data_IF_623766299890
#
_entry.id   IF_623766299890
#
_cell.length_a   1.000
_cell.length_b   1.000
_cell.length_c   1.000
_cell.angle_alpha   90.00
_cell.angle_beta   90.00
_cell.angle_gamma   90.00
#
_symmetry.space_group_name_H-M   'P 1'
#
loop_
_entity.id
_entity.type
_entity.pdbx_description
1 polymer ?
#
# COMPACT_ATOMS: atom_id res chain seq x y z
N UNK A 1 -33.29 -2.25 42.60
CA UNK A 1 -32.42 -3.23 42.05
C UNK A 1 -31.59 -2.21 40.59
N UNK A 2 -30.48 -1.96 41.04
CA UNK A 2 -29.70 -1.33 39.81
C UNK A 2 -28.38 -1.69 39.59
N UNK A 3 -28.20 -2.84 38.65
CA UNK A 3 -26.94 -3.57 38.25
C UNK A 3 -25.71 -2.31 38.29
N UNK A 4 -24.87 -2.29 39.36
CA UNK A 4 -23.59 -1.75 38.72
C UNK A 4 -22.99 -2.34 37.47
N UNK A 5 -23.03 -1.87 36.63
CA UNK A 5 -22.33 -1.77 35.22
C UNK A 5 -20.97 -1.65 35.87
N UNK A 6 -20.35 -2.83 36.01
CA UNK A 6 -18.38 -2.20 36.16
C UNK A 6 -17.80 -2.04 35.04
N UNK A 7 -17.69 -0.63 34.80
CA UNK A 7 -17.22 -0.02 33.30
C UNK A 7 -15.82 -1.01 33.82
N UNK A 8 -15.15 -2.22 32.97
CA UNK A 8 -14.07 -2.94 32.92
C UNK A 8 -13.07 -1.82 32.49
N UNK A 9 -12.04 -0.95 32.89
CA UNK A 9 -11.42 -0.35 32.56
C UNK A 9 -10.30 -0.99 31.41
N UNK A 10 -10.50 -1.75 30.42
CA UNK A 10 -9.56 -2.05 29.51
C UNK A 10 -8.28 -1.70 29.32
N UNK A 11 -7.13 -1.97 29.76
CA UNK A 11 -6.17 -0.94 29.90
C UNK A 11 -5.92 -0.36 28.52
N UNK A 12 -6.36 0.94 28.22
CA UNK A 12 -5.72 1.67 27.24
C UNK A 12 -4.84 1.17 27.15
N UNK A 13 -3.32 0.31 26.29
CA UNK A 13 -2.60 -0.11 26.20
C UNK A 13 -1.40 1.13 25.78
N UNK A 14 -1.58 1.66 27.35
CA UNK A 14 -0.26 3.49 27.45
C UNK A 14 0.92 2.80 26.85
N UNK A 15 0.77 2.57 25.36
CA UNK A 15 2.09 2.43 24.64
C UNK A 15 2.93 3.96 25.06
N UNK A 16 3.77 3.55 26.31
CA UNK A 16 4.82 4.40 26.78
C UNK A 16 5.62 4.98 25.75
N UNK A 17 5.59 6.35 24.93
CA UNK A 17 6.23 7.09 24.40
C UNK A 17 7.86 7.22 24.73
N UNK A 18 7.95 6.10 25.46
CA UNK A 18 9.47 6.05 25.63
C UNK A 18 9.96 5.55 24.95
N UNK A 19 11.11 6.59 24.38
CA UNK A 19 12.05 6.46 22.83
C UNK A 19 12.20 4.79 22.17
N UNK A 20 11.32 4.73 21.61
CA UNK A 20 11.20 3.04 20.38
C UNK A 20 12.55 3.60 19.68
N UNK A 21 13.44 2.26 19.38
CA UNK A 21 14.37 2.71 18.30
C UNK A 21 13.17 3.24 17.15
N UNK A 22 14.14 4.38 16.53
CA UNK A 22 13.17 4.73 15.20
C UNK A 22 12.92 3.93 14.26
N UNK A 23 13.98 2.90 14.07
CA UNK A 23 13.46 1.73 12.85
C UNK A 23 11.88 0.82 13.21
N UNK A 24 11.93 0.66 14.49
CA UNK A 24 10.54 0.52 14.87
C UNK A 24 8.92 1.00 15.15
N UNK A 25 9.33 2.82 15.13
CA UNK A 25 8.33 3.42 15.15
C UNK A 25 8.26 3.98 13.35
N UNK A 26 9.22 3.92 12.34
CA UNK A 26 8.64 3.75 10.95
C UNK A 26 8.17 2.73 10.89
N UNK A 27 8.44 1.48 11.40
CA UNK A 27 8.01 0.12 10.38
C UNK A 27 6.38 0.18 11.17
N UNK A 28 6.04 0.50 12.50
CA UNK A 28 4.82 0.84 12.93
C UNK A 28 3.85 1.93 12.26
N UNK A 29 4.44 2.85 11.44
CA UNK A 29 3.85 3.81 10.71
C UNK A 29 3.52 3.18 9.27
N UNK A 30 4.31 2.43 8.91
CA UNK A 30 4.33 1.67 7.86
C UNK A 30 3.64 0.80 7.67
N UNK A 31 3.35 -0.40 8.65
CA UNK A 31 2.40 -1.36 9.14
C UNK A 31 1.26 -1.58 9.70
N UNK A 32 0.65 -0.66 10.08
CA UNK A 32 -0.26 -0.16 11.23
C UNK A 32 -1.39 0.97 10.43
N UNK A 33 -0.51 2.30 10.14
CA UNK A 33 -1.37 3.28 9.40
C UNK A 33 -1.29 2.99 8.20
N UNK A 34 -0.64 2.27 7.07
CA UNK A 34 -0.18 2.30 5.74
C UNK A 34 0.47 3.33 4.98
N UNK A 35 1.52 4.50 5.81
CA UNK A 35 2.05 5.34 5.33
C UNK A 35 3.36 5.09 4.43
N UNK A 36 3.47 5.49 3.17
CA UNK A 36 4.79 4.97 2.68
C UNK A 36 5.65 4.86 3.69
N UNK A 37 7.08 3.71 3.54
CA UNK A 37 8.21 4.18 3.95
C UNK A 37 8.93 5.67 3.97
N UNK A 38 9.22 6.33 3.13
CA UNK A 38 9.45 7.74 2.77
C UNK A 38 9.25 8.49 3.69
N UNK A 39 7.44 8.45 3.59
CA UNK A 39 7.06 9.36 4.50
C UNK A 39 6.99 9.42 6.09
N UNK A 40 6.80 7.62 6.70
CA UNK A 40 6.92 7.41 8.05
C UNK A 40 8.62 8.02 8.22
N UNK A 41 9.25 7.05 7.27
CA UNK A 41 10.82 7.76 7.81
C UNK A 41 10.87 9.36 7.98
N UNK A 42 10.59 10.43 7.00
CA UNK A 42 10.58 12.07 7.27
C UNK A 42 9.59 12.46 8.39
N UNK A 43 8.68 11.90 8.63
CA UNK A 43 8.27 12.30 10.50
C UNK A 43 9.12 11.84 11.50
N UNK A 44 9.75 10.64 11.14
CA UNK A 44 10.35 10.47 12.34
C UNK A 44 11.86 10.36 12.37
N UNK A 45 12.48 10.97 11.49
CA UNK A 45 13.95 11.20 11.53
C UNK A 45 14.15 12.99 11.53
N UNK A 46 15.11 13.30 11.99
CA UNK A 46 15.62 14.54 12.38
C UNK A 46 16.06 15.06 11.21
N UNK A 47 16.55 14.63 10.31
CA UNK A 47 17.40 15.39 9.36
C UNK A 47 17.30 14.22 8.27
N UNK A 48 17.04 14.86 6.79
CA UNK A 48 16.87 13.97 5.20
C UNK A 48 17.57 13.04 5.36
N UNK A 49 19.11 12.30 5.24
CA UNK A 49 19.99 11.89 5.23
C UNK A 49 19.23 10.55 6.18
N UNK A 50 19.17 10.77 7.25
CA UNK A 50 18.89 9.73 8.25
C UNK A 50 17.19 9.30 7.91
N UNK A 51 16.23 10.02 7.15
CA UNK A 51 15.42 9.73 6.72
C UNK A 51 15.35 8.40 5.70
N UNK A 52 16.26 8.82 4.63
CA UNK A 52 16.66 8.08 3.77
C UNK A 52 17.06 6.70 4.31
N UNK A 53 17.93 6.94 4.96
CA UNK A 53 18.62 5.47 5.87
C UNK A 53 17.48 4.40 6.07
N UNK A 54 16.56 5.58 6.91
CA UNK A 54 15.63 4.88 7.66
C UNK A 54 14.42 4.12 6.62
N UNK A 55 14.15 4.96 5.64
CA UNK A 55 13.32 5.00 4.67
C UNK A 55 13.73 3.49 3.52
N UNK A 56 14.93 2.99 3.20
CA UNK A 56 15.84 2.46 2.74
C UNK A 56 15.63 0.91 3.29
N UNK A 57 16.27 1.12 4.97
CA UNK A 57 15.85 0.01 5.66
C UNK A 57 14.66 -0.89 5.62
N UNK A 58 13.54 -0.26 6.45
CA UNK A 58 12.29 -0.59 5.68
C UNK A 58 11.72 -1.23 4.60
N UNK A 59 12.30 -0.85 3.10
CA UNK A 59 11.71 -1.13 1.82
C UNK A 59 12.25 -1.98 1.93
N UNK A 60 13.82 -2.78 2.19
CA UNK A 60 14.41 -3.67 2.18
C UNK A 60 13.39 -5.06 2.77
N UNK A 61 13.33 -4.32 4.06
CA UNK A 61 12.39 -5.55 4.89
C UNK A 61 11.52 -5.91 4.32
N UNK A 62 10.74 -4.69 3.58
CA UNK A 62 8.90 -5.28 3.25
C UNK A 62 9.57 -6.08 2.26
N UNK A 63 10.50 -5.70 1.32
CA UNK A 63 10.95 -6.80 -0.06
C UNK A 63 11.29 -7.96 0.55
N UNK A 64 12.17 -8.03 1.96
CA UNK A 64 12.52 -9.76 2.36
C UNK A 64 11.05 -10.09 2.43
N UNK A 65 10.26 -9.65 3.03
CA UNK A 65 9.13 -10.64 3.85
C UNK A 65 7.71 -10.68 2.21
N UNK A 66 8.12 -10.17 1.01
CA UNK A 66 7.69 -10.05 0.21
C UNK A 66 8.03 -12.09 -0.92
N UNK A 67 7.20 -12.90 -0.77
CA UNK A 67 7.40 -14.34 -1.49
C UNK A 67 7.40 -13.94 -2.85
N UNK A 68 7.15 -13.12 -3.72
CA UNK A 68 6.32 -12.69 -4.72
C UNK A 68 7.63 -11.49 -5.31
N UNK A 69 8.26 -11.19 -4.50
CA UNK A 69 9.24 -9.65 -4.61
C UNK A 69 10.20 -10.48 -6.01
N UNK A 70 10.54 -11.30 -6.10
CA UNK A 70 11.40 -12.13 -7.49
C UNK A 70 10.63 -12.80 -8.22
N UNK A 71 9.07 -13.07 -8.45
CA UNK A 71 8.65 -13.66 -9.06
C UNK A 71 8.66 -12.99 -10.30
N UNK A 72 8.31 -13.53 -12.11
CA UNK A 72 8.64 -13.15 -13.22
C UNK A 72 7.54 -12.47 -13.05
N UNK A 73 7.26 -11.10 -13.72
CA UNK A 73 6.11 -10.30 -14.05
C UNK A 73 5.40 -10.86 -15.08
N UNK A 74 4.38 -11.54 -15.19
CA UNK A 74 3.55 -12.34 -16.22
C UNK A 74 3.15 -11.28 -17.49
N UNK A 75 3.92 -11.95 -18.50
CA UNK A 75 4.04 -11.04 -19.87
C UNK A 75 2.21 -10.82 -19.90
N UNK A 76 2.58 -9.50 -20.67
CA UNK A 76 0.59 -9.10 -20.31
C UNK A 76 0.16 -10.31 -21.81
N UNK A 77 -0.42 -10.40 -22.30
CA UNK A 77 -1.24 -11.12 -23.18
C UNK A 77 -1.08 -10.06 -24.07
N UNK A 78 -0.43 -10.34 -25.02
CA UNK A 78 -0.32 -9.24 -26.74
C UNK A 78 -2.26 -8.52 -26.57
N UNK A 79 -2.22 -7.23 -26.55
CA UNK A 79 -3.00 -6.61 -26.58
C UNK A 79 -3.55 -7.34 -28.13
N UNK A 80 -4.75 -7.91 -28.47
CA UNK A 80 -5.07 -8.20 -29.71
C UNK A 80 -5.03 -7.10 -30.64
N UNK A 81 -3.99 -7.14 -31.29
CA UNK A 81 -4.35 -5.81 -33.12
C UNK A 81 -5.20 -6.79 -33.22
N UNK A 82 -6.43 -6.10 -33.45
CA UNK A 82 -7.55 -6.53 -34.29
C UNK A 82 -7.35 -5.84 -35.51
N UNK A 83 -6.48 -6.69 -36.39
CA UNK A 83 -6.34 -6.49 -37.67
C UNK A 83 -7.57 -6.60 -38.49
N UNK A 84 -7.88 -4.97 -38.73
CA UNK A 84 -8.76 -4.48 -39.76
C UNK A 84 -10.40 -5.19 -39.51
N UNK A 85 -11.37 -4.20 -39.38
CA UNK A 85 -12.49 -4.83 -39.50
C UNK A 85 -12.84 -4.59 -40.79
N UNK A 86 -12.50 -6.38 -41.36
CA UNK A 86 -13.19 -7.03 -42.71
C UNK A 86 -14.25 -6.72 -43.34
N UNK A 87 -14.60 -5.23 -43.43
CA UNK A 87 -15.82 -5.14 -44.61
C UNK A 87 -17.29 -5.38 -44.00
N UNK A 88 -17.41 -5.27 -42.81
CA UNK A 88 -18.60 -5.80 -41.82
C UNK A 88 -19.79 -4.90 -41.86
N UNK A 89 -19.44 -3.96 -42.85
CA UNK A 89 -20.47 -2.59 -43.25
C UNK A 89 -21.58 -2.69 -44.19
N UNK A 90 -22.35 -3.58 -43.61
CA UNK A 90 -23.56 -3.17 -44.36
C UNK A 90 -24.27 -2.18 -45.23
N UNK A 91 -24.39 -1.88 -46.55
CA UNK A 91 -24.97 -0.49 -46.81
C UNK A 91 -26.15 -0.76 -46.05
N UNK A 92 -26.74 0.68 -45.76
CA UNK A 92 -27.98 1.23 -45.69
C UNK A 92 -28.94 1.29 -46.92
N UNK A 93 -29.66 0.63 -46.91
CA UNK A 93 -30.95 1.09 -48.36
C UNK A 93 -31.63 1.82 -47.61
N UNK A 94 -31.67 3.50 -48.17
CA UNK A 94 -32.44 4.65 -48.04
C UNK A 94 -33.78 4.11 -48.67
N UNK A 95 -34.93 3.57 -48.15
CA UNK A 95 -36.30 3.96 -48.85
C UNK A 95 -36.54 5.41 -49.10
N UNK A 96 -36.81 6.04 -50.23
CA UNK A 96 -37.46 6.73 -50.73
C UNK A 96 -39.03 6.63 -51.31
N UNK A 97 -39.97 7.57 -50.61
CA UNK A 97 -41.46 7.06 -50.94
C UNK A 97 -41.62 7.35 -52.52
#
# INVERSE_FOLDING_TARGET
>A
MFEHFQFDPSPIATRSFGMQPKDEEVSFLAEDFGIPAAKAAALVADTETEADALAARQIKRERSRDPYGNAPVPASPEEHQVSDDGGLQKPVLKQYP
#
